data_IF_879213569644
#
_entry.id   IF_879213569644
#
_cell.length_a   1.000
_cell.length_b   1.000
_cell.length_c   1.000
_cell.angle_alpha   90.00
_cell.angle_beta   90.00
_cell.angle_gamma   90.00
#
_symmetry.space_group_name_H-M   'P 1'
#
loop_
_entity.id
_entity.type
_entity.pdbx_description
1 polymer ?
#
# COMPACT_ATOMS: atom_id res chain seq x y z
N UNK A 1 -9.27 -23.80 -25.00
CA UNK A 1 -10.71 -23.02 -25.07
C UNK A 1 -10.61 -22.22 -23.83
N UNK A 2 -11.89 -20.97 -24.84
CA UNK A 2 -11.89 -20.13 -23.32
C UNK A 2 -12.96 -20.52 -22.53
N UNK A 3 -12.53 -20.88 -20.65
CA UNK A 3 -13.23 -20.99 -19.46
C UNK A 3 -13.69 -20.17 -18.70
N UNK A 4 -14.91 -20.03 -18.03
CA UNK A 4 -15.24 -19.27 -16.55
C UNK A 4 -15.56 -20.17 -15.42
N UNK A 5 -15.08 -19.92 -14.41
CA UNK A 5 -15.29 -20.81 -13.11
C UNK A 5 -14.94 -20.03 -11.80
N UNK A 6 -15.67 -20.87 -10.53
CA UNK A 6 -15.07 -19.97 -9.71
C UNK A 6 -14.05 -20.94 -9.16
N UNK A 7 -13.34 -20.11 -8.51
CA UNK A 7 -11.37 -20.95 -7.68
C UNK A 7 -12.84 -21.62 -6.57
N UNK A 8 -12.26 -22.95 -6.20
CA UNK A 8 -12.20 -23.71 -5.31
C UNK A 8 -11.40 -23.75 -4.46
N UNK A 9 -9.69 -23.83 -4.56
CA UNK A 9 -8.45 -23.83 -4.05
C UNK A 9 -7.63 -23.05 -4.43
N UNK A 10 -6.89 -22.93 -3.62
CA UNK A 10 -5.54 -22.21 -4.09
C UNK A 10 -4.01 -22.93 -3.31
N UNK A 11 -2.82 -22.16 -3.99
CA UNK A 11 -1.66 -22.77 -3.56
C UNK A 11 -0.81 -21.84 -3.79
N UNK A 12 -0.71 -20.53 -2.95
CA UNK A 12 -0.06 -19.68 -3.01
C UNK A 12 1.69 -19.82 -3.29
N UNK A 13 1.97 -21.23 -2.86
CA UNK A 13 3.40 -21.32 -2.78
C UNK A 13 3.84 -21.91 -4.07
N UNK A 14 2.81 -21.89 -4.98
CA UNK A 14 3.30 -21.98 -6.03
C UNK A 14 2.36 -21.35 -7.13
N UNK A 15 2.29 -20.62 -6.71
CA UNK A 15 1.25 -19.73 -7.36
C UNK A 15 -0.27 -20.15 -8.24
N UNK A 16 -0.20 -21.14 -8.02
CA UNK A 16 -1.88 -22.29 -8.91
C UNK A 16 -2.77 -22.13 -7.70
N UNK A 17 -4.12 -22.29 -8.45
CA UNK A 17 -5.44 -22.30 -8.15
C UNK A 17 -6.17 -23.97 -8.64
N UNK A 18 -7.25 -24.17 -8.06
CA UNK A 18 -8.12 -24.83 -9.00
C UNK A 18 -9.40 -24.17 -9.10
N UNK A 19 -9.78 -24.41 -10.15
CA UNK A 19 -10.93 -24.02 -10.85
C UNK A 19 -12.24 -24.96 -11.05
N UNK A 20 -13.57 -24.26 -10.30
CA UNK A 20 -14.73 -25.44 -10.83
C UNK A 20 -15.43 -24.82 -11.78
N UNK A 21 -15.90 -25.37 -13.01
CA UNK A 21 -16.69 -25.22 -14.23
C UNK A 21 -17.75 -25.45 -13.98
N UNK A 22 -18.81 -24.45 -14.17
CA UNK A 22 -20.14 -24.85 -13.34
C UNK A 22 -20.84 -25.36 -14.67
N UNK A 23 -20.53 -25.40 -15.90
CA UNK A 23 -21.52 -25.52 -17.39
C UNK A 23 -21.42 -27.34 -17.46
N UNK A 24 -20.14 -27.81 -16.50
CA UNK A 24 -20.27 -29.56 -16.63
C UNK A 24 -19.65 -30.26 -15.25
N UNK A 25 -19.99 -29.28 -14.46
CA UNK A 25 -19.87 -29.83 -13.25
C UNK A 25 -18.16 -30.27 -12.86
N UNK A 26 -17.30 -29.96 -13.60
CA UNK A 26 -15.48 -30.25 -13.91
C UNK A 26 -15.05 -29.60 -12.59
N UNK A 27 -14.18 -29.98 -12.32
CA UNK A 27 -12.69 -28.96 -11.16
C UNK A 27 -11.47 -29.37 -11.96
N UNK A 28 -10.92 -28.05 -12.27
CA UNK A 28 -9.74 -28.18 -13.11
C UNK A 28 -8.72 -29.26 -12.40
N UNK A 29 -7.31 -29.37 -12.37
CA UNK A 29 -5.81 -29.53 -12.19
C UNK A 29 -5.62 -28.34 -11.47
N UNK A 30 -4.28 -28.03 -11.14
CA UNK A 30 -3.58 -27.03 -10.29
C UNK A 30 -3.12 -26.20 -11.56
N UNK A 31 -3.92 -25.15 -11.66
CA UNK A 31 -4.06 -24.18 -13.00
C UNK A 31 -3.18 -23.12 -12.29
N UNK A 32 -1.70 -22.35 -13.18
CA UNK A 32 -1.12 -21.48 -12.86
C UNK A 32 -1.62 -20.33 -13.13
N UNK A 33 -1.50 -19.49 -12.27
CA UNK A 33 -2.13 -18.02 -12.09
C UNK A 33 -1.14 -16.90 -13.09
N UNK A 34 -1.81 -16.34 -14.27
CA UNK A 34 -0.65 -15.63 -14.66
C UNK A 34 -0.32 -14.51 -13.85
N UNK A 35 0.86 -14.04 -14.29
CA UNK A 35 1.75 -12.59 -13.25
C UNK A 35 2.30 -12.40 -14.41
N UNK A 36 2.00 -10.66 -13.90
CA UNK A 36 3.15 -9.75 -14.92
C UNK A 36 3.99 -10.13 -14.83
N UNK A 37 5.06 -10.13 -13.81
CA UNK A 37 6.22 -10.63 -14.02
C UNK A 37 6.25 -11.44 -13.17
N UNK A 38 7.79 -12.80 -13.17
CA UNK A 38 8.13 -13.62 -12.75
C UNK A 38 9.47 -13.90 -12.63
N UNK A 39 10.44 -13.32 -13.27
CA UNK A 39 11.53 -13.51 -13.47
C UNK A 39 12.68 -12.74 -12.04
N UNK A 40 13.05 -11.58 -12.64
CA UNK A 40 14.31 -10.70 -11.45
C UNK A 40 13.14 -9.75 -10.96
N UNK A 41 12.28 -9.27 -11.64
CA UNK A 41 11.19 -8.53 -10.68
C UNK A 41 9.95 -9.33 -10.63
N UNK A 42 9.16 -9.21 -9.64
CA UNK A 42 8.15 -10.10 -9.55
C UNK A 42 7.12 -9.45 -8.99
N UNK A 43 5.25 -9.86 -9.59
CA UNK A 43 4.58 -9.55 -9.19
C UNK A 43 3.60 -10.69 -8.89
N UNK A 44 2.88 -10.38 -7.83
CA UNK A 44 2.36 -11.93 -6.86
C UNK A 44 0.82 -11.34 -6.92
N UNK A 45 -0.43 -11.68 -7.29
CA UNK A 45 -1.65 -11.61 -6.89
C UNK A 45 -2.07 -12.83 -7.00
N UNK A 46 -2.89 -13.21 -6.17
CA UNK A 46 -3.85 -14.70 -5.98
C UNK A 46 -4.97 -14.63 -6.06
N UNK A 47 -5.99 -14.96 -6.88
CA UNK A 47 -7.17 -14.74 -6.65
C UNK A 47 -7.72 -15.66 -5.20
N UNK A 48 -8.96 -15.17 -5.31
CA UNK A 48 -9.35 -15.88 -3.55
C UNK A 48 -10.14 -16.59 -3.76
N UNK A 49 -10.22 -17.49 -2.53
CA UNK A 49 -11.04 -18.73 -2.92
C UNK A 49 -12.90 -18.01 -2.71
N UNK A 50 -13.52 -18.58 -4.20
CA UNK A 50 -14.96 -18.48 -4.29
C UNK A 50 -15.04 -17.10 -5.92
N UNK A 51 -13.74 -16.43 -5.87
CA UNK A 51 -13.50 -15.74 -6.94
C UNK A 51 -13.96 -15.83 -8.41
N UNK A 52 -14.76 -15.52 -9.52
CA UNK A 52 -14.76 -15.70 -10.44
C UNK A 52 -13.84 -15.45 -11.53
N UNK A 53 -13.12 -16.44 -12.26
CA UNK A 53 -11.84 -16.03 -12.97
C UNK A 53 -12.22 -16.71 -14.47
N UNK A 54 -11.51 -16.09 -15.44
CA UNK A 54 -11.27 -16.72 -16.72
C UNK A 54 -9.80 -17.53 -17.16
N UNK A 55 -10.28 -18.77 -17.47
CA UNK A 55 -9.15 -19.80 -17.58
C UNK A 55 -8.99 -19.81 -19.37
N UNK A 56 -7.68 -20.03 -19.60
CA UNK A 56 -7.18 -20.30 -21.21
C UNK A 56 -7.32 -22.32 -21.05
N UNK A 57 -7.83 -22.73 -21.34
CA UNK A 57 -7.52 -24.17 -21.24
C UNK A 57 -7.00 -24.79 -22.92
N UNK A 58 -6.74 -26.22 -22.76
CA UNK A 58 -5.99 -26.86 -23.74
C UNK A 58 -7.64 -27.56 -24.55
N UNK A 59 -7.45 -27.99 -25.46
CA UNK A 59 -8.70 -28.98 -26.14
C UNK A 59 -9.16 -30.22 -25.29
N UNK A 60 -8.50 -30.80 -24.04
CA UNK A 60 -9.13 -31.28 -23.43
C UNK A 60 -9.42 -30.98 -22.16
N UNK A 61 -9.02 -30.01 -21.79
CA UNK A 61 -9.89 -29.83 -20.68
C UNK A 61 -9.25 -29.78 -19.34
N UNK A 62 -7.64 -30.23 -19.57
CA UNK A 62 -6.65 -31.07 -18.72
C UNK A 62 -6.06 -30.12 -17.95
N UNK A 63 -5.03 -29.30 -19.24
CA UNK A 63 -4.15 -28.14 -18.51
C UNK A 63 -4.35 -27.07 -19.04
N UNK A 64 -4.55 -25.51 -18.40
CA UNK A 64 -4.30 -24.52 -19.12
C UNK A 64 -3.56 -23.69 -17.89
N UNK A 65 -4.29 -22.30 -18.18
CA UNK A 65 -3.31 -20.98 -16.97
C UNK A 65 -5.01 -20.29 -16.62
N UNK A 66 -4.76 -19.80 -15.50
CA UNK A 66 -5.73 -18.38 -15.29
C UNK A 66 -5.45 -17.21 -15.60
N UNK A 67 -5.97 -16.55 -16.16
CA UNK A 67 -5.80 -15.39 -17.34
C UNK A 67 -5.85 -14.44 -16.36
N UNK A 68 -6.85 -14.49 -15.27
CA UNK A 68 -7.16 -13.62 -14.05
C UNK A 68 -9.09 -13.00 -13.42
N UNK A 69 -9.04 -12.72 -12.65
CA UNK A 69 -10.07 -12.85 -12.05
C UNK A 69 -11.52 -11.54 -12.90
N UNK A 70 -12.64 -11.56 -12.98
CA UNK A 70 -13.54 -10.88 -13.29
C UNK A 70 -14.80 -10.39 -12.62
N UNK A 71 -15.00 -9.32 -12.27
CA UNK A 71 -16.31 -8.81 -12.05
C UNK A 71 -17.36 -9.41 -12.42
N UNK A 72 -18.40 -9.76 -11.25
CA UNK A 72 -19.90 -10.81 -11.32
C UNK A 72 -20.89 -9.79 -11.35
N UNK A 73 -22.25 -10.07 -11.33
CA UNK A 73 -23.44 -9.93 -10.88
C UNK A 73 -23.41 -9.99 -9.27
N UNK A 74 -22.49 -10.74 -8.56
CA UNK A 74 -22.80 -10.62 -7.22
C UNK A 74 -21.28 -10.08 -7.00
N UNK A 75 -20.50 -9.50 -7.33
CA UNK A 75 -18.89 -8.90 -7.16
C UNK A 75 -18.96 -7.96 -7.98
N UNK A 76 -19.50 -6.86 -7.56
CA UNK A 76 -19.20 -5.45 -8.46
C UNK A 76 -17.87 -4.91 -8.26
N UNK A 77 -17.79 -4.28 -9.59
CA UNK A 77 -16.55 -3.21 -9.70
C UNK A 77 -16.50 -1.82 -7.84
N UNK A 78 -15.34 -2.29 -7.61
CA UNK A 78 -15.29 -0.95 -6.37
C UNK A 78 -15.45 -0.10 -6.80
N UNK A 79 -15.62 0.57 -7.73
CA UNK A 79 -15.79 2.07 -8.22
C UNK A 79 -16.34 2.12 -9.73
N UNK A 80 -17.18 3.39 -9.75
CA UNK A 80 -17.94 3.33 -11.25
C UNK A 80 -17.41 4.29 -12.27
N UNK A 81 -15.78 4.64 -11.86
CA UNK A 81 -15.94 5.90 -12.28
C UNK A 81 -14.35 5.29 -13.26
N UNK A 82 -14.38 5.69 -14.73
CA UNK A 82 -13.13 5.62 -15.29
C UNK A 82 -11.86 6.70 -14.65
N UNK A 83 -11.89 7.22 -13.97
CA UNK A 83 -10.81 8.26 -13.19
C UNK A 83 -10.33 8.12 -12.13
N UNK A 84 -10.19 6.50 -11.88
CA UNK A 84 -10.11 6.11 -10.61
C UNK A 84 -9.15 4.93 -11.29
N UNK A 85 -7.87 4.61 -10.70
CA UNK A 85 -7.27 3.34 -10.08
C UNK A 85 -7.27 2.90 -8.79
N UNK A 86 -7.99 2.15 -8.26
CA UNK A 86 -7.87 1.82 -7.16
C UNK A 86 -7.31 0.14 -6.67
N UNK A 87 -6.67 -0.23 -5.21
CA UNK A 87 -6.52 -1.38 -5.05
C UNK A 87 -7.38 -1.52 -3.58
N UNK A 88 -8.14 -2.00 -3.26
CA UNK A 88 -8.61 -2.08 -1.94
C UNK A 88 -8.24 -3.43 -1.04
N UNK A 89 -7.87 -3.93 -0.17
CA UNK A 89 -7.95 -5.31 0.56
C UNK A 89 -9.01 -5.27 1.37
N UNK A 90 -8.99 -6.22 1.69
CA UNK A 90 -10.38 -7.18 2.63
C UNK A 90 -10.34 -6.38 3.83
N UNK A 91 -8.93 -6.29 4.48
CA UNK A 91 -9.24 -5.85 6.08
C UNK A 91 -9.71 -3.98 5.76
N UNK A 92 -9.60 -3.16 4.69
CA UNK A 92 -10.33 -2.05 4.90
C UNK A 92 -8.99 -0.60 4.49
N UNK A 93 -7.92 -1.57 4.36
CA UNK A 93 -6.81 -0.48 3.39
C UNK A 93 -6.75 -0.52 2.25
N UNK A 94 -6.28 0.40 1.78
CA UNK A 94 -6.18 1.12 -0.32
C UNK A 94 -5.65 1.71 -0.42
N UNK A 95 -5.41 1.58 -1.73
CA UNK A 95 -4.54 2.87 -2.62
C UNK A 95 -5.71 2.80 -3.60
N UNK A 96 -5.65 4.76 -3.73
CA UNK A 96 -6.98 4.93 -4.92
C UNK A 96 -5.78 6.78 -5.02
N UNK A 97 -6.11 6.15 -6.74
CA UNK A 97 -5.12 7.67 -7.78
C UNK A 97 -6.54 7.96 -8.08
N UNK A 98 -7.21 9.05 -8.05
CA UNK A 98 -8.38 9.78 -8.91
C UNK A 98 -7.58 11.12 -9.84
N UNK A 99 -7.84 10.45 -10.59
CA UNK A 99 -7.10 11.70 -12.05
C UNK A 99 -8.17 12.90 -12.38
N UNK A 100 -9.32 12.81 -11.49
CA UNK A 100 -10.24 13.88 -11.58
C UNK A 100 -9.68 15.10 -11.04
N UNK A 101 -9.36 14.16 -9.26
CA UNK A 101 -8.83 15.34 -8.23
C UNK A 101 -7.45 15.31 -8.54
N UNK A 102 -6.39 14.74 -9.15
CA UNK A 102 -4.76 15.05 -9.15
C UNK A 102 -4.93 14.30 -8.12
N UNK A 103 -5.55 13.64 -6.75
CA UNK A 103 -5.45 12.89 -5.60
C UNK A 103 -4.84 11.56 -5.62
N UNK A 104 -3.62 10.84 -4.82
CA UNK A 104 -3.51 9.88 -4.26
C UNK A 104 -3.58 10.20 -2.82
N UNK A 105 -4.35 9.05 -2.67
CA UNK A 105 -4.93 8.27 -1.44
C UNK A 105 -4.19 7.10 -1.10
N UNK A 106 -3.54 7.34 0.18
CA UNK A 106 -3.28 5.86 0.80
C UNK A 106 -4.26 5.75 2.19
N UNK A 107 -4.58 4.93 2.60
CA UNK A 107 -5.04 3.97 4.04
C UNK A 107 -4.56 2.95 4.26
N UNK A 108 -3.78 3.07 5.19
CA UNK A 108 -3.24 1.78 5.76
C UNK A 108 -3.11 2.13 7.48
N UNK A 109 -3.26 1.24 8.44
CA UNK A 109 -3.29 1.35 9.91
C UNK A 109 -1.86 1.72 10.13
N UNK A 110 -0.88 1.42 9.07
CA UNK A 110 0.74 1.46 9.56
C UNK A 110 1.15 1.37 8.14
N UNK A 111 2.08 2.88 7.86
CA UNK A 111 2.90 2.85 6.77
C UNK A 111 4.52 2.58 6.89
N UNK A 112 4.84 2.10 6.48
CA UNK A 112 6.54 2.03 7.32
C UNK A 112 7.58 2.38 5.34
N UNK A 113 8.25 3.10 5.46
CA UNK A 113 9.19 3.96 4.35
C UNK A 113 10.77 3.55 4.95
N UNK A 114 10.97 2.55 3.95
CA UNK A 114 12.96 2.74 4.46
C UNK A 114 13.32 3.14 3.08
N UNK A 115 14.21 4.24 3.55
CA UNK A 115 14.99 4.80 2.52
C UNK A 115 15.19 6.43 2.64
N UNK A 116 15.46 7.21 1.57
CA UNK A 116 15.52 8.63 1.74
C UNK A 116 13.82 9.13 1.62
N UNK A 117 12.72 10.07 1.52
CA UNK A 117 11.78 10.60 1.51
C UNK A 117 12.11 11.95 1.11
N UNK A 118 12.18 12.02 -0.39
CA UNK A 118 11.93 13.80 -1.14
C UNK A 118 10.68 13.90 -0.86
N UNK A 119 10.32 15.69 -0.52
CA UNK A 119 9.06 15.72 -0.67
C UNK A 119 9.05 17.44 -1.06
N UNK A 120 8.30 17.96 -2.30
CA UNK A 120 7.77 19.05 -2.00
C UNK A 120 6.68 19.47 -2.20
N UNK A 121 6.44 20.62 -1.61
CA UNK A 121 5.48 21.44 -0.95
C UNK A 121 4.89 21.45 0.00
N UNK A 122 3.88 21.26 1.03
CA UNK A 122 3.79 21.34 2.43
C UNK A 122 3.71 19.97 2.68
N UNK A 123 3.81 19.85 3.90
CA UNK A 123 3.85 18.30 4.83
C UNK A 123 3.26 19.41 6.19
N UNK A 124 1.91 18.48 5.61
CA UNK A 124 0.62 18.65 7.35
C UNK A 124 0.79 17.53 7.79
N UNK A 125 0.59 17.24 9.30
CA UNK A 125 0.16 16.47 9.67
C UNK A 125 -0.42 16.43 10.74
N UNK A 126 -1.44 15.64 11.26
CA UNK A 126 -2.23 16.17 12.48
C UNK A 126 -2.09 15.60 13.66
N UNK A 127 -1.05 14.89 13.51
CA UNK A 127 -0.61 13.99 15.06
C UNK A 127 0.81 14.26 15.10
N UNK A 128 1.55 14.08 16.27
CA UNK A 128 3.27 14.45 16.85
C UNK A 128 3.62 13.72 15.55
N UNK A 129 5.15 14.08 15.62
CA UNK A 129 6.16 13.75 14.95
C UNK A 129 7.59 13.40 15.70
N UNK A 130 7.83 12.34 15.66
CA UNK A 130 8.63 11.66 17.01
C UNK A 130 10.12 11.45 15.73
N UNK A 131 11.10 11.72 16.05
CA UNK A 131 12.31 11.75 15.58
C UNK A 131 13.33 11.12 16.51
N UNK A 132 13.88 10.00 15.94
CA UNK A 132 15.06 9.49 16.99
C UNK A 132 16.61 9.99 16.72
N UNK A 133 16.92 11.17 15.89
CA UNK A 133 17.43 11.76 15.55
C UNK A 133 17.30 13.64 15.27
N UNK A 134 18.26 14.04 15.02
CA UNK A 134 17.98 15.42 15.25
C UNK A 134 17.18 16.48 14.02
N UNK A 135 16.45 17.11 13.99
CA UNK A 135 15.30 17.41 12.87
C UNK A 135 16.50 19.04 12.45
N UNK A 136 16.70 18.83 11.31
CA UNK A 136 17.49 20.21 10.72
C UNK A 136 16.76 20.78 9.83
N UNK A 137 16.72 22.45 9.53
CA UNK A 137 15.98 23.43 9.05
C UNK A 137 17.68 23.74 8.35
N UNK A 138 17.20 24.48 7.27
CA UNK A 138 18.09 25.62 6.00
C UNK A 138 19.27 26.10 7.19
N UNK A 139 18.73 26.47 8.39
CA UNK A 139 19.90 27.18 9.45
C UNK A 139 20.45 26.56 10.44
N UNK A 140 19.62 25.54 11.18
CA UNK A 140 20.42 24.65 12.32
C UNK A 140 19.45 23.88 12.63
N UNK A 141 19.80 22.93 13.84
CA UNK A 141 19.44 21.72 14.09
C UNK A 141 18.04 22.16 15.85
N UNK A 142 17.04 21.60 15.55
CA UNK A 142 16.21 21.79 16.82
C UNK A 142 17.16 21.59 17.96
N UNK A 143 18.49 20.67 18.39
CA UNK A 143 19.73 20.16 19.41
C UNK A 143 20.05 21.46 19.57
N UNK A 144 20.86 21.93 18.02
CA UNK A 144 21.08 23.30 18.47
C UNK A 144 20.66 24.98 18.97
N UNK A 145 19.38 24.89 18.97
CA UNK A 145 18.49 25.47 19.38
C UNK A 145 18.07 25.57 20.48
N UNK A 146 18.20 24.42 21.33
CA UNK A 146 17.92 24.15 22.42
C UNK A 146 19.87 24.44 23.12
N UNK A 147 20.68 24.20 22.55
CA UNK A 147 22.03 24.10 23.49
C UNK A 147 21.90 26.12 23.51
N UNK A 148 21.90 26.57 22.66
CA UNK A 148 21.95 27.94 22.94
C UNK A 148 20.60 28.67 23.89
N UNK A 149 19.26 28.07 23.95
CA UNK A 149 18.08 28.17 24.34
C UNK A 149 18.39 27.93 25.80
N UNK A 150 18.83 26.95 26.64
CA UNK A 150 18.65 26.57 27.68
C UNK A 150 19.45 27.33 28.77
N UNK A 151 20.71 27.44 28.30
CA UNK A 151 21.59 28.08 29.37
C UNK A 151 21.76 29.56 28.89
N UNK A 152 20.94 30.28 27.86
CA UNK A 152 21.06 31.69 27.68
C UNK A 152 20.42 32.48 29.18
N UNK A 153 20.97 33.62 29.28
CA UNK A 153 20.61 34.74 30.38
C UNK A 153 20.98 36.21 29.96
N UNK A 154 20.04 37.10 30.59
CA UNK A 154 20.18 38.66 29.89
C UNK A 154 21.14 39.56 31.22
N UNK A 155 21.46 40.42 30.49
CA UNK A 155 22.13 41.21 31.68
C UNK A 155 21.13 42.04 32.55
N UNK A 156 20.76 41.62 34.02
CA UNK A 156 19.61 41.98 34.84
C UNK A 156 19.86 43.64 34.96
N UNK A 157 19.02 44.54 35.81
CA UNK A 157 19.16 45.64 36.07
C UNK A 157 20.45 45.66 37.42
N UNK A 158 21.39 46.35 37.05
CA UNK A 158 22.79 46.80 37.63
C UNK A 158 23.90 45.62 37.23
N UNK A 159 23.50 45.38 36.03
CA UNK A 159 24.64 44.43 35.33
C UNK A 159 25.28 43.11 35.55
N UNK A 160 24.30 42.36 36.51
CA UNK A 160 24.20 40.79 37.15
C UNK A 160 23.66 39.96 35.97
N UNK A 161 23.77 38.76 35.68
CA UNK A 161 22.95 38.33 34.66
C UNK A 161 22.39 37.40 35.49
N UNK A 162 21.00 37.37 34.69
CA UNK A 162 19.39 37.09 34.66
C UNK A 162 19.80 35.07 35.14
N UNK A 163 18.75 34.81 36.02
CA UNK A 163 18.66 33.23 36.00
C UNK A 163 18.49 32.86 34.77
N UNK A 164 18.94 31.40 34.27
CA UNK A 164 18.53 30.77 33.15
C UNK A 164 17.19 30.36 33.06
N UNK A 165 16.63 30.24 31.86
CA UNK A 165 14.84 30.01 31.61
C UNK A 165 14.59 28.91 32.33
N UNK A 166 13.28 29.22 33.15
CA UNK A 166 13.06 27.74 34.87
C UNK A 166 12.37 26.87 34.27
N UNK A 167 11.96 26.61 32.53
CA UNK A 167 11.92 25.50 31.50
C UNK A 167 13.14 25.43 30.73
N UNK A 168 13.48 23.70 30.23
CA UNK A 168 14.17 23.67 29.12
C UNK A 168 13.31 22.64 28.10
N UNK A 169 14.02 23.50 27.42
CA UNK A 169 13.49 23.26 25.75
C UNK A 169 13.77 21.34 25.25
#
# INVERSE_FOLDING_TARGET
MLRFGIVSQINPLLAQARVNFGDDDSTSFWLPVLQTKTLKDKFYSMPDIGEQVVCLMDNNSEDGVILGAIYSTEVVAITQSDKELSVNLENGSSINANKETNTLTVIFEKMRLVGNIEHEGIFSNSAGIISQSDITDKTSSMQAMRDIYNPHTHTGNQGSPTSKPSGAM
#
